data_IF_531817342521
#
_entry.id   IF_531817342521
#
_cell.length_a   1.000
_cell.length_b   1.000
_cell.length_c   1.000
_cell.angle_alpha   90.00
_cell.angle_beta   90.00
_cell.angle_gamma   90.00
#
_symmetry.space_group_name_H-M   'P 1'
#
loop_
_entity.id
_entity.type
_entity.pdbx_description
1 polymer ?
#
# COMPACT_ATOMS: atom_id res chain seq x y z
N UNK A 1 -32.75 -59.90 -47.83
CA UNK A 1 -32.34 -58.48 -46.95
C UNK A 1 -34.21 -58.33 -46.13
N UNK A 2 -34.03 -58.84 -45.33
CA UNK A 2 -35.84 -58.63 -44.83
C UNK A 2 -35.43 -57.27 -44.46
N UNK A 3 -37.15 -56.51 -44.50
CA UNK A 3 -37.42 -55.34 -44.62
C UNK A 3 -37.74 -54.68 -43.73
N UNK A 4 -37.78 -53.42 -43.66
CA UNK A 4 -38.07 -53.20 -41.75
C UNK A 4 -40.10 -53.58 -41.87
N UNK A 5 -40.53 -53.37 -42.66
CA UNK A 5 -42.14 -54.14 -42.94
C UNK A 5 -42.35 -55.32 -42.76
N UNK A 6 -41.24 -56.69 -42.72
CA UNK A 6 -41.24 -57.96 -42.41
C UNK A 6 -40.86 -57.53 -40.31
N UNK A 7 -39.70 -56.93 -40.30
CA UNK A 7 -39.57 -56.73 -39.07
C UNK A 7 -40.34 -56.15 -38.04
N UNK A 8 -40.89 -54.97 -38.52
CA UNK A 8 -42.90 -54.81 -38.13
C UNK A 8 -43.97 -55.90 -37.75
N UNK A 9 -44.07 -56.14 -38.89
CA UNK A 9 -44.67 -57.35 -39.04
C UNK A 9 -44.21 -58.99 -37.93
N UNK A 10 -43.55 -59.62 -38.02
CA UNK A 10 -42.88 -60.06 -36.93
C UNK A 10 -43.09 -60.24 -35.15
N UNK A 11 -42.73 -58.66 -35.39
CA UNK A 11 -42.75 -57.62 -33.85
C UNK A 11 -44.77 -57.77 -33.20
N UNK A 12 -45.09 -57.25 -34.33
CA UNK A 12 -46.70 -57.39 -34.04
C UNK A 12 -47.22 -58.60 -34.08
N UNK A 13 -46.70 -60.19 -34.80
CA UNK A 13 -46.88 -61.65 -34.28
C UNK A 13 -46.68 -61.94 -32.63
N UNK A 14 -45.44 -61.61 -32.39
CA UNK A 14 -44.95 -61.98 -30.69
C UNK A 14 -45.38 -60.70 -29.40
N UNK A 15 -46.20 -59.97 -29.94
CA UNK A 15 -46.99 -59.12 -29.51
C UNK A 15 -48.35 -59.96 -28.53
N UNK A 16 -48.18 -60.22 -27.28
CA UNK A 16 -49.12 -61.54 -26.29
C UNK A 16 -50.53 -60.14 -26.38
N UNK A 17 -51.57 -60.71 -26.64
CA UNK A 17 -52.76 -60.69 -26.68
C UNK A 17 -53.39 -59.88 -25.17
N UNK A 18 -52.96 -58.96 -24.87
CA UNK A 18 -53.87 -58.21 -23.98
C UNK A 18 -54.05 -56.61 -23.70
N UNK A 19 -55.20 -56.02 -23.59
CA UNK A 19 -55.87 -54.94 -23.82
C UNK A 19 -54.34 -53.78 -22.94
N UNK A 20 -54.38 -52.83 -23.52
CA UNK A 20 -53.14 -51.79 -22.66
C UNK A 20 -53.82 -51.58 -21.54
N UNK A 21 -53.77 -51.38 -20.47
CA UNK A 21 -53.59 -51.44 -19.07
C UNK A 21 -54.75 -50.04 -18.93
N UNK A 22 -55.89 -49.82 -19.04
CA UNK A 22 -56.26 -48.28 -19.11
C UNK A 22 -55.84 -47.36 -18.26
N UNK A 23 -54.56 -47.82 -17.04
CA UNK A 23 -54.40 -46.24 -16.30
C UNK A 23 -52.57 -46.24 -16.94
N UNK A 24 -52.41 -47.13 -17.49
CA UNK A 24 -50.74 -46.41 -18.47
C UNK A 24 -50.92 -44.83 -18.97
N UNK A 25 -52.21 -44.47 -19.48
CA UNK A 25 -51.96 -43.54 -19.85
C UNK A 25 -52.25 -42.06 -18.61
N UNK A 26 -53.20 -42.79 -17.52
CA UNK A 26 -52.82 -41.87 -16.47
C UNK A 26 -51.48 -41.60 -15.62
N UNK A 27 -50.82 -42.87 -15.30
CA UNK A 27 -49.50 -43.24 -14.76
C UNK A 27 -48.39 -42.16 -15.63
N UNK A 28 -48.25 -42.34 -17.14
CA UNK A 28 -47.45 -41.91 -18.00
C UNK A 28 -47.95 -40.16 -18.20
N UNK A 29 -49.30 -39.44 -17.73
CA UNK A 29 -49.45 -38.20 -17.56
C UNK A 29 -48.69 -37.42 -16.34
N UNK A 30 -48.85 -38.55 -15.37
CA UNK A 30 -48.31 -38.19 -13.90
C UNK A 30 -46.85 -38.00 -13.76
N UNK A 31 -46.14 -39.13 -14.74
CA UNK A 31 -45.01 -39.38 -14.69
C UNK A 31 -44.11 -37.84 -15.31
N UNK A 32 -45.19 -37.74 -16.58
CA UNK A 32 -44.59 -36.68 -17.49
C UNK A 32 -44.77 -35.29 -16.68
N UNK A 33 -45.88 -34.93 -15.64
CA UNK A 33 -46.03 -33.46 -15.21
C UNK A 33 -44.90 -33.28 -13.54
N UNK A 34 -44.79 -34.30 -13.18
CA UNK A 34 -43.61 -34.98 -12.30
C UNK A 34 -42.62 -34.11 -12.72
N UNK A 35 -42.02 -34.91 -13.55
CA UNK A 35 -40.65 -34.55 -14.83
C UNK A 35 -40.58 -33.53 -14.79
N UNK A 36 -41.40 -32.41 -15.54
CA UNK A 36 -41.93 -31.32 -15.65
C UNK A 36 -41.30 -30.17 -14.42
N UNK A 37 -42.32 -30.48 -13.43
CA UNK A 37 -41.90 -29.88 -12.10
C UNK A 37 -40.29 -29.89 -11.42
N UNK A 38 -40.07 -31.08 -12.05
CA UNK A 38 -38.56 -30.91 -11.35
C UNK A 38 -37.67 -30.40 -12.41
N UNK A 39 -37.87 -30.35 -13.10
CA UNK A 39 -37.38 -29.70 -14.36
C UNK A 39 -36.61 -27.47 -14.57
N UNK A 40 -37.99 -27.47 -13.94
CA UNK A 40 -38.56 -26.03 -13.72
C UNK A 40 -38.05 -25.74 -12.60
N UNK A 41 -38.04 -26.41 -11.50
CA UNK A 41 -37.31 -26.00 -10.04
C UNK A 41 -35.92 -26.04 -10.49
N UNK A 42 -34.59 -26.99 -10.79
CA UNK A 42 -33.84 -27.16 -11.11
C UNK A 42 -33.13 -26.10 -11.41
N UNK A 43 -34.23 -25.59 -12.87
CA UNK A 43 -33.55 -24.13 -13.33
C UNK A 43 -33.72 -23.16 -12.70
N UNK A 44 -34.96 -22.82 -11.97
CA UNK A 44 -35.36 -21.37 -11.12
C UNK A 44 -34.10 -21.39 -10.47
N UNK A 45 -33.40 -22.60 -9.70
CA UNK A 45 -32.54 -22.27 -8.32
C UNK A 45 -31.03 -22.07 -9.09
N UNK A 46 -31.06 -22.95 -10.11
CA UNK A 46 -29.91 -21.80 -11.15
C UNK A 46 -29.80 -20.44 -11.37
N UNK A 47 -30.79 -20.21 -12.06
CA UNK A 47 -31.47 -18.91 -11.96
C UNK A 47 -31.48 -17.85 -11.20
N UNK A 48 -31.90 -18.27 -9.49
CA UNK A 48 -31.73 -17.59 -8.45
C UNK A 48 -30.24 -18.13 -8.30
N UNK A 49 -29.09 -19.17 -8.54
CA UNK A 49 -27.82 -19.01 -8.30
C UNK A 49 -27.03 -17.86 -8.99
N UNK A 50 -26.96 -18.08 -10.04
CA UNK A 50 -26.15 -17.27 -11.16
C UNK A 50 -26.92 -15.81 -10.87
N UNK A 51 -28.03 -15.39 -10.32
CA UNK A 51 -28.73 -14.11 -9.97
C UNK A 51 -28.21 -13.37 -8.52
N UNK A 52 -27.69 -14.45 -7.94
CA UNK A 52 -26.87 -13.88 -6.42
C UNK A 52 -26.07 -14.27 -6.36
N UNK A 53 -24.83 -14.73 -7.53
CA UNK A 53 -23.43 -14.30 -7.44
C UNK A 53 -23.38 -13.14 -8.70
N UNK A 54 -24.37 -13.15 -9.53
CA UNK A 54 -24.02 -11.28 -9.99
C UNK A 54 -24.35 -10.48 -9.36
N UNK A 55 -24.95 -10.30 -7.97
CA UNK A 55 -25.75 -9.63 -7.45
C UNK A 55 -24.40 -9.28 -6.21
N UNK A 56 -23.41 -10.80 -5.71
CA UNK A 56 -22.65 -10.57 -4.84
C UNK A 56 -21.46 -10.13 -5.59
N UNK A 57 -21.18 -9.91 -7.20
CA UNK A 57 -20.49 -8.98 -7.69
C UNK A 57 -20.26 -7.67 -7.66
N UNK A 58 -21.58 -7.09 -8.21
CA UNK A 58 -22.51 -6.17 -8.33
C UNK A 58 -22.67 -5.47 -6.79
N UNK A 59 -22.83 -5.85 -5.71
CA UNK A 59 -23.01 -5.34 -4.48
C UNK A 59 -21.64 -4.97 -3.87
N UNK A 60 -21.27 -4.36 -4.68
CA UNK A 60 -19.86 -2.99 -4.33
C UNK A 60 -21.07 -2.08 -3.30
N UNK A 61 -20.55 -2.17 -1.92
CA UNK A 61 -21.48 -1.01 -1.34
C UNK A 61 -20.98 0.12 -1.83
N UNK A 62 -21.63 1.09 -2.17
CA UNK A 62 -21.60 2.10 -2.86
C UNK A 62 -21.82 3.02 -1.76
N UNK A 63 -20.70 3.34 -0.78
CA UNK A 63 -20.65 4.49 -0.06
C UNK A 63 -21.62 5.51 -0.40
N UNK A 64 -22.55 6.30 0.57
CA UNK A 64 -22.98 7.30 0.26
C UNK A 64 -21.57 8.78 -0.34
N UNK A 65 -21.49 8.88 -1.51
CA UNK A 65 -20.48 9.72 -1.87
C UNK A 65 -20.45 11.28 -1.12
N UNK A 66 -19.69 11.28 -0.44
CA UNK A 66 -19.86 12.70 0.27
C UNK A 66 -19.30 13.45 -0.95
N UNK A 67 -19.98 14.51 -0.69
CA UNK A 67 -19.55 15.50 -1.72
C UNK A 67 -18.10 15.68 -1.70
N UNK A 68 -17.30 15.49 -2.48
CA UNK A 68 -15.78 15.71 -2.92
C UNK A 68 -15.61 17.04 -2.16
N UNK A 69 -14.50 16.88 -1.49
CA UNK A 69 -13.93 18.36 -1.11
C UNK A 69 -13.93 19.50 -2.42
N UNK A 70 -14.10 20.54 -2.04
CA UNK A 70 -14.08 21.15 -3.14
C UNK A 70 -12.75 20.84 -3.86
N UNK A 71 -12.98 20.75 -4.71
CA UNK A 71 -11.96 20.75 -5.97
C UNK A 71 -10.50 21.03 -5.40
N UNK A 72 -9.41 20.05 -5.20
CA UNK A 72 -7.99 20.58 -4.85
C UNK A 72 -7.97 20.53 -3.16
N UNK A 73 -8.76 20.79 -2.33
CA UNK A 73 -8.49 20.70 -0.76
C UNK A 73 -7.95 19.49 -0.16
N UNK A 74 -6.45 19.73 0.21
CA UNK A 74 -5.98 18.28 0.93
C UNK A 74 -6.26 18.30 2.11
N UNK A 75 -6.87 17.36 2.98
CA UNK A 75 -7.02 16.98 4.56
C UNK A 75 -5.92 15.86 5.58
N UNK A 76 -5.87 15.88 6.68
CA UNK A 76 -5.00 14.95 7.30
C UNK A 76 -6.37 14.30 8.02
N UNK A 77 -6.59 13.02 7.73
CA UNK A 77 -7.52 12.86 8.70
C UNK A 77 -6.80 11.94 10.23
N UNK A 78 -7.58 12.48 11.48
CA UNK A 78 -7.53 12.44 12.47
C UNK A 78 -6.95 11.12 13.26
N UNK A 79 -7.38 9.84 12.51
CA UNK A 79 -7.14 8.86 12.70
C UNK A 79 -6.52 8.21 11.50
N UNK A 80 -5.52 7.52 11.55
CA UNK A 80 -4.87 6.49 10.21
C UNK A 80 -5.25 4.63 10.38
N UNK A 81 -6.12 4.37 9.52
CA UNK A 81 -6.36 3.37 10.08
C UNK A 81 -5.66 2.19 9.48
N UNK A 82 -6.02 0.97 10.06
CA UNK A 82 -4.84 -0.08 9.56
C UNK A 82 -5.17 -0.59 8.26
N UNK A 83 -4.92 -0.60 7.13
CA UNK A 83 -5.90 -1.37 5.92
C UNK A 83 -5.96 -2.76 6.08
N UNK A 84 -7.05 -3.45 5.43
CA UNK A 84 -7.50 -4.79 5.03
C UNK A 84 -6.60 -5.07 4.06
N UNK A 85 -5.92 -6.31 4.57
CA UNK A 85 -5.03 -7.10 2.94
C UNK A 85 -5.49 -7.26 2.15
N UNK A 86 -7.36 -7.19 2.10
CA UNK A 86 -8.35 -7.68 0.82
C UNK A 86 -8.45 -6.11 0.42
N UNK A 87 -8.12 -4.65 0.50
CA UNK A 87 -8.69 -4.03 -0.22
C UNK A 87 -8.22 -3.92 -1.54
N UNK A 88 -9.28 -3.64 -2.57
CA UNK A 88 -8.91 -3.11 -3.87
C UNK A 88 -7.72 -2.92 -4.17
N UNK A 89 -6.87 -2.89 -5.31
CA UNK A 89 -5.74 -2.25 -6.10
C UNK A 89 -7.00 -1.07 -6.76
N UNK A 90 -5.84 0.49 -6.64
CA UNK A 90 -6.65 1.16 -6.86
C UNK A 90 -6.79 1.36 -8.94
N UNK A 91 -8.05 1.70 -9.19
CA UNK A 91 -8.75 1.27 -10.34
C UNK A 91 -8.42 2.59 -11.62
N UNK A 92 -7.64 3.52 -10.73
CA UNK A 92 -7.59 4.65 -11.47
C UNK A 92 -6.66 5.53 -10.43
N UNK A 93 -6.19 6.85 -11.10
CA UNK A 93 -5.53 8.05 -9.61
C UNK A 93 -5.98 8.22 -8.56
N UNK A 94 -5.35 8.03 -7.71
CA UNK A 94 -5.56 8.31 -5.84
C UNK A 94 -5.88 9.60 -6.00
N UNK A 95 -5.28 10.94 -6.44
CA UNK A 95 -4.97 12.14 -5.96
C UNK A 95 -3.77 12.10 -5.12
N UNK A 96 -3.28 13.15 -4.70
CA UNK A 96 -2.58 13.32 -3.79
C UNK A 96 -2.37 12.59 -2.59
N UNK A 97 -1.36 11.35 -2.38
CA UNK A 97 -1.32 10.98 -0.72
C UNK A 97 -1.32 11.77 0.59
N UNK A 98 -1.99 11.40 1.50
CA UNK A 98 -1.29 11.87 2.75
C UNK A 98 -0.54 10.75 3.63
N UNK A 99 -0.94 9.69 3.37
CA UNK A 99 0.03 8.60 3.85
C UNK A 99 0.11 7.25 3.13
N UNK A 100 1.34 6.68 2.93
CA UNK A 100 1.82 5.25 2.32
C UNK A 100 1.58 4.49 3.17
N UNK A 101 1.11 3.41 3.27
CA UNK A 101 1.28 2.38 4.29
C UNK A 101 1.41 1.21 4.07
N UNK A 102 2.92 0.47 4.36
CA UNK A 102 2.74 -0.92 4.12
C UNK A 102 2.39 -2.04 4.70
N UNK A 103 1.40 -3.13 3.63
CA UNK A 103 0.73 -4.02 4.34
C UNK A 103 1.12 -4.95 2.78
N UNK A 104 0.51 -6.52 4.09
CA UNK A 104 0.05 -7.87 2.99
C UNK A 104 -0.80 -7.95 1.99
N UNK A 105 -0.56 -7.65 0.63
CA UNK A 105 -1.97 -8.13 -0.18
C UNK A 105 -2.10 -9.61 -0.54
N UNK A 106 -3.10 -9.75 -0.11
CA UNK A 106 -3.90 -11.14 -0.44
C UNK A 106 -4.47 -11.30 -1.60
N UNK A 107 -3.94 -11.96 -2.59
CA UNK A 107 -4.67 -12.46 -3.89
C UNK A 107 -6.00 -13.46 -3.53
N UNK A 108 -6.98 -13.72 -4.56
CA UNK A 108 -8.30 -14.44 -4.79
C UNK A 108 -7.66 -15.95 -3.75
N UNK A 109 -6.70 -16.50 -3.94
CA UNK A 109 -6.09 -17.57 -3.40
C UNK A 109 -5.40 -17.58 -1.97
N UNK A 110 -5.83 -16.33 -1.65
CA UNK A 110 -4.95 -16.29 -0.49
C UNK A 110 -3.62 -16.27 -0.25
N UNK A 111 -3.11 -16.23 -1.22
CA UNK A 111 -1.25 -15.50 -1.26
C UNK A 111 -0.86 -14.25 -1.13
N UNK A 112 -0.36 -14.20 0.27
CA UNK A 112 0.32 -12.74 0.70
C UNK A 112 1.30 -12.35 -0.02
N UNK A 113 1.13 -11.08 -0.77
CA UNK A 113 2.49 -10.22 -1.12
C UNK A 113 2.32 -9.45 -0.23
N UNK A 114 3.84 -8.29 0.05
CA UNK A 114 3.82 -7.21 0.01
C UNK A 114 3.26 -6.44 -0.69
N UNK A 115 2.83 -5.19 -0.06
CA UNK A 115 1.99 -3.78 -1.09
C UNK A 115 2.20 -2.80 -0.41
N UNK A 116 2.00 -1.90 -0.97
CA UNK A 116 1.35 -0.52 -0.14
C UNK A 116 0.22 0.13 -0.43
N UNK A 117 -0.40 0.55 0.93
CA UNK A 117 -1.92 1.23 0.62
C UNK A 117 -1.59 2.90 0.74
N UNK A 118 -2.38 3.28 -0.47
CA UNK A 118 -2.17 4.60 -0.41
C UNK A 118 -3.49 5.61 0.56
N UNK A 119 -3.07 6.55 1.43
CA UNK A 119 -4.44 7.05 1.72
C UNK A 119 -4.62 8.50 0.85
N UNK A 120 -5.20 8.64 0.42
CA UNK A 120 -6.19 9.79 -0.59
C UNK A 120 -5.76 10.99 0.88
N UNK A 121 -5.10 12.09 0.34
CA UNK A 121 -5.56 13.10 0.22
C UNK A 121 -6.61 14.32 0.45
N UNK A 122 -7.59 13.49 -0.21
CA UNK A 122 -8.68 14.19 -0.85
C UNK A 122 -9.42 13.99 -0.57
N UNK A 123 -9.99 12.63 -0.82
CA UNK A 123 -11.18 11.86 -0.25
C UNK A 123 -10.90 10.83 0.98
N UNK A 124 -10.05 10.38 1.92
CA UNK A 124 -9.81 9.65 2.78
C UNK A 124 -9.58 8.70 2.33
N UNK A 125 -9.68 8.36 0.56
CA UNK A 125 -9.66 6.79 0.14
C UNK A 125 -8.68 5.80 0.53
N UNK A 126 -9.01 4.64 0.81
CA UNK A 126 -7.96 3.30 0.99
C UNK A 126 -7.46 2.52 -0.04
N UNK A 127 -6.54 2.22 -0.98
CA UNK A 127 -6.28 1.30 -1.65
C UNK A 127 -5.16 0.97 -1.98
N UNK A 128 -5.16 -0.29 -2.62
CA UNK A 128 -3.31 -0.73 -2.68
C UNK A 128 -3.03 -0.20 -4.00
N UNK A 129 -1.88 0.46 -3.93
CA UNK A 129 -1.15 1.21 -4.92
C UNK A 129 -0.25 -0.30 -6.16
N UNK A 130 -1.29 0.46 -7.33
CA UNK A 130 -0.77 -0.46 -8.66
C UNK A 130 0.64 -0.24 -9.01
N UNK A 131 1.90 -0.97 -8.00
CA UNK A 131 3.45 -0.65 -7.94
C UNK A 131 3.76 -1.94 -8.81
N UNK A 132 3.83 -2.27 -9.96
CA UNK A 132 4.57 -3.41 -10.85
C UNK A 132 6.09 -3.68 -10.32
N UNK A 133 6.11 -4.64 -9.85
CA UNK A 133 7.69 -5.25 -9.91
C UNK A 133 8.14 -5.07 -8.48
N UNK A 134 7.44 -4.01 -7.70
CA UNK A 134 8.09 -4.21 -6.14
C UNK A 134 8.20 -4.79 -5.11
N UNK A 135 9.21 -4.62 -4.95
CA UNK A 135 10.01 -5.85 -4.50
C UNK A 135 9.43 -5.73 -2.71
N UNK A 136 8.95 -5.16 -2.23
CA UNK A 136 8.70 -4.97 -1.00
C UNK A 136 9.74 -4.28 -0.25
N UNK A 137 9.39 -4.77 1.17
CA UNK A 137 10.32 -4.15 2.57
C UNK A 137 11.99 -4.81 2.09
N UNK A 138 12.48 -4.46 1.72
CA UNK A 138 14.21 -5.73 1.53
C UNK A 138 14.72 -5.62 2.74
N UNK A 139 14.66 -6.16 3.89
CA UNK A 139 15.33 -6.37 4.95
C UNK A 139 15.81 -5.84 5.88
N UNK A 140 15.03 -4.68 6.99
CA UNK A 140 15.18 -3.97 7.74
C UNK A 140 15.19 -2.22 7.87
N UNK A 141 14.87 -2.26 8.17
CA UNK A 141 14.93 -0.46 8.75
C UNK A 141 15.17 0.77 8.10
N UNK A 142 15.34 0.54 6.19
CA UNK A 142 15.28 1.35 5.33
C UNK A 142 14.43 0.66 4.38
N UNK A 143 13.66 2.20 4.10
CA UNK A 143 12.31 1.76 3.30
C UNK A 143 13.01 2.16 2.12
N UNK A 144 12.48 0.74 1.09
CA UNK A 144 12.82 1.17 -0.41
C UNK A 144 11.72 1.95 -1.07
N UNK A 145 10.56 2.29 -0.60
CA UNK A 145 9.70 3.41 -1.15
C UNK A 145 10.13 4.83 -0.80
N UNK A 146 9.68 5.81 -1.41
CA UNK A 146 9.52 7.40 -1.35
C UNK A 146 8.64 8.49 -1.61
N UNK A 147 8.00 8.46 -0.64
CA UNK A 147 6.86 9.59 -0.98
C UNK A 147 7.06 11.26 -0.67
N UNK A 148 6.78 11.71 -2.05
CA UNK A 148 7.48 13.22 -2.39
C UNK A 148 6.14 14.15 -0.92
N UNK A 149 6.84 15.26 -0.69
CA UNK A 149 6.23 16.04 0.23
C UNK A 149 5.02 16.54 -0.09
N UNK A 150 4.41 16.59 -0.89
CA UNK A 150 3.31 16.95 -1.63
C UNK A 150 1.94 15.65 -1.66
N UNK A 151 2.52 14.57 -1.86
CA UNK A 151 1.80 13.21 -1.80
C UNK A 151 1.79 12.61 -3.24
N UNK A 152 1.99 13.72 -4.47
CA UNK A 152 2.00 13.36 -5.63
C UNK A 152 2.75 12.53 -6.25
N UNK A 153 3.66 12.02 -5.92
CA UNK A 153 4.74 11.09 -6.25
C UNK A 153 5.70 10.00 -5.51
N UNK A 154 5.49 8.80 -5.76
CA UNK A 154 6.05 8.03 -5.35
C UNK A 154 7.15 7.27 -5.85
N UNK A 155 8.21 7.29 -5.16
CA UNK A 155 9.48 6.27 -6.11
C UNK A 155 9.54 5.05 -5.39
N UNK A 156 10.00 3.60 -6.44
CA UNK A 156 10.23 2.64 -5.62
C UNK A 156 11.33 2.19 -6.56
N UNK A 157 11.91 1.31 -5.69
CA UNK A 157 12.55 0.32 -5.95
C UNK A 157 11.61 -1.47 -7.29
N UNK A 158 11.93 -1.52 -8.29
CA UNK A 158 11.65 -2.81 -8.60
C UNK A 158 12.46 -3.44 -9.33
N UNK A 159 11.66 -4.91 -9.35
CA UNK A 159 13.19 -6.02 -9.36
C UNK A 159 11.79 -7.29 -9.67
N UNK A 160 12.84 -8.50 -10.41
CA UNK A 160 12.19 -9.98 -9.95
C UNK A 160 11.36 -10.20 -8.94
N UNK A 161 10.62 -10.57 -8.20
CA UNK A 161 10.20 -11.22 -7.04
C UNK A 161 11.20 -11.68 -6.02
N UNK A 162 11.63 -11.58 -5.32
CA UNK A 162 13.01 -12.49 -4.12
C UNK A 162 12.80 -13.72 -4.41
N UNK A 163 13.92 -14.35 -4.68
CA UNK A 163 14.19 -15.47 -4.41
C UNK A 163 13.76 -16.08 -2.92
N UNK A 164 14.10 -17.75 -2.91
CA UNK A 164 14.24 -18.10 -1.74
C UNK A 164 15.15 -18.02 -0.53
N UNK A 165 16.13 -17.64 -1.32
CA UNK A 165 17.52 -16.97 -0.58
C UNK A 165 17.47 -15.34 0.44
N UNK A 166 15.91 -15.14 0.15
CA UNK A 166 15.35 -13.90 0.36
C UNK A 166 16.58 -12.91 0.25
N UNK A 167 17.72 -12.50 -0.50
CA UNK A 167 18.08 -11.67 -1.16
C UNK A 167 17.25 -10.51 -1.96
N UNK A 168 16.74 -9.24 -2.26
CA UNK A 168 15.98 -8.35 -2.56
C UNK A 168 17.24 -7.94 -3.65
N UNK A 169 16.66 -8.36 -4.78
CA UNK A 169 17.92 -7.54 -6.08
C UNK A 169 16.86 -6.67 -7.02
N UNK A 170 17.20 -5.30 -7.26
CA UNK A 170 16.16 -4.64 -8.36
C UNK A 170 17.18 -4.54 -9.50
N UNK A 171 15.88 -4.23 -10.24
CA UNK A 171 16.78 -4.30 -11.89
C UNK A 171 16.54 -2.55 -12.19
N UNK A 172 15.72 -1.74 -11.05
CA UNK A 172 15.84 -0.50 -11.74
C UNK A 172 14.86 0.63 -10.96
N UNK A 173 14.37 1.81 -11.07
CA UNK A 173 13.80 2.48 -9.81
C UNK A 173 12.31 3.01 -11.00
N UNK A 174 11.20 2.99 -10.22
CA UNK A 174 10.58 3.75 -10.92
C UNK A 174 9.63 4.69 -9.94
N UNK A 175 9.32 5.76 -10.63
CA UNK A 175 8.06 6.67 -9.93
C UNK A 175 6.58 6.36 -10.60
N UNK A 176 5.96 6.62 -9.64
CA UNK A 176 4.51 6.33 -9.63
C UNK A 176 3.52 8.24 -9.61
N UNK A 177 2.88 8.53 -10.61
CA UNK A 177 2.28 9.85 -10.69
C UNK A 177 1.24 9.07 -10.03
N UNK A 178 0.71 9.82 -8.77
CA UNK A 178 -0.93 9.18 -7.96
C UNK A 178 -1.96 10.05 -8.40
N UNK A 179 -1.41 11.32 -9.09
CA UNK A 179 -2.67 11.97 -9.67
C UNK A 179 -3.13 11.39 -11.55
N UNK A 180 -2.61 10.59 -11.97
CA UNK A 180 -2.98 9.83 -12.84
C UNK A 180 -2.51 8.62 -13.18
N UNK A 181 -2.23 7.98 -12.31
CA UNK A 181 -1.67 6.73 -12.28
C UNK A 181 -0.32 6.21 -13.29
N UNK A 182 0.21 7.26 -13.33
CA UNK A 182 1.39 6.55 -14.69
C UNK A 182 2.35 5.96 -14.33
N UNK A 183 2.89 4.86 -13.97
CA UNK A 183 4.60 4.64 -13.71
C UNK A 183 5.86 4.94 -14.85
N UNK A 184 6.79 5.54 -14.59
CA UNK A 184 7.82 5.91 -15.15
C UNK A 184 8.69 4.40 -14.86
N UNK A 185 9.92 3.94 -15.24
CA UNK A 185 10.81 3.20 -15.28
C UNK A 185 11.70 4.05 -16.01
N UNK A 186 13.04 3.56 -14.94
CA UNK A 186 14.58 3.45 -15.25
C UNK A 186 15.29 2.21 -14.67
N UNK A 187 15.47 1.64 -16.01
CA UNK A 187 16.37 0.25 -15.95
C UNK A 187 17.58 0.42 -16.22
N UNK A 188 18.91 -0.12 -14.78
CA UNK A 188 20.12 0.34 -15.06
C UNK A 188 20.19 -1.18 -15.79
N UNK A 189 22.18 -1.13 -16.36
CA UNK A 189 22.66 -2.60 -16.86
C UNK A 189 23.23 -2.63 -15.78
N UNK A 190 23.32 -4.01 -15.27
CA UNK A 190 24.29 -4.33 -13.90
C UNK A 190 24.66 -6.06 -14.35
N UNK A 191 25.36 -6.18 -13.96
CA UNK A 191 25.96 -7.97 -13.74
C UNK A 191 25.71 -8.85 -12.90
N UNK A 192 24.80 -8.64 -11.62
CA UNK A 192 24.21 -9.00 -10.82
C UNK A 192 23.04 -8.12 -9.96
N UNK A 193 22.40 -7.24 -10.99
CA UNK A 193 21.22 -6.29 -10.16
C UNK A 193 21.92 -5.49 -9.21
N UNK A 194 21.20 -4.64 -8.31
CA UNK A 194 20.99 -3.47 -7.85
C UNK A 194 20.82 -3.92 -6.59
N UNK A 195 21.38 -3.25 -5.29
CA UNK A 195 21.31 -3.47 -3.99
C UNK A 195 20.17 -2.41 -3.57
N UNK A 196 19.16 -2.30 -3.11
CA UNK A 196 17.93 -1.00 -3.39
C UNK A 196 18.56 -0.05 -2.00
N UNK A 197 18.32 1.04 -2.16
CA UNK A 197 18.60 2.09 -1.62
C UNK A 197 17.44 2.87 -0.73
N UNK A 198 17.19 3.64 0.35
CA UNK A 198 17.17 5.10 0.87
C UNK A 198 16.67 5.93 -0.10
N UNK A 199 15.56 6.25 -0.50
CA UNK A 199 15.39 7.30 -1.68
C UNK A 199 14.56 8.64 -1.26
N UNK A 200 15.13 9.55 -1.71
CA UNK A 200 14.31 10.97 -1.58
C UNK A 200 14.19 12.26 -2.50
N UNK A 201 13.19 12.61 -1.89
CA UNK A 201 12.40 13.86 -2.80
C UNK A 201 13.02 15.29 -1.90
N UNK A 202 13.27 15.97 -3.42
CA UNK A 202 13.68 17.63 -3.32
C UNK A 202 12.40 18.12 -4.31
N UNK A 203 10.95 18.56 -3.72
CA UNK A 203 9.78 18.77 -4.73
C UNK A 203 9.54 17.63 -5.47
N UNK A 204 9.67 18.08 -6.86
CA UNK A 204 8.99 16.63 -7.82
C UNK A 204 10.36 15.76 -8.24
N UNK A 205 11.48 16.04 -7.20
CA UNK A 205 13.14 15.53 -8.21
C UNK A 205 13.01 14.54 -7.28
N UNK A 206 13.48 13.33 -7.49
CA UNK A 206 13.40 11.98 -6.32
C UNK A 206 15.03 11.91 -6.45
N UNK A 207 15.96 11.95 -5.60
CA UNK A 207 16.98 11.43 -5.15
C UNK A 207 17.46 9.87 -4.88
N UNK A 208 18.46 9.13 -5.62
CA UNK A 208 18.96 7.94 -5.35
C UNK A 208 20.52 7.56 -5.26
N UNK A 209 21.21 6.68 -4.73
CA UNK A 209 21.93 6.21 -4.90
C UNK A 209 22.03 5.09 -5.55
N UNK A 210 22.95 4.48 -6.87
CA UNK A 210 23.28 3.69 -7.43
C UNK A 210 24.31 2.45 -6.71
N UNK A 211 23.65 1.46 -6.25
CA UNK A 211 24.68 0.34 -5.38
C UNK A 211 24.68 -0.95 -6.40
N UNK A 212 25.61 -1.33 -7.35
CA UNK A 212 25.53 -2.59 -7.69
C UNK A 212 26.45 -3.65 -6.96
N UNK A 213 25.02 -4.94 -7.01
CA UNK A 213 26.32 -5.73 -6.26
C UNK A 213 27.31 -6.49 -6.66
N UNK A 214 28.44 -6.69 -6.34
CA UNK A 214 29.48 -7.00 -6.90
C UNK A 214 29.64 -8.61 -6.68
N UNK A 215 29.33 -9.04 -5.30
CA UNK A 215 28.94 -10.38 -5.11
C UNK A 215 27.85 -10.86 -4.41
N UNK A 216 27.32 -12.07 -4.95
CA UNK A 216 26.53 -12.46 -3.96
C UNK A 216 26.52 -14.32 -4.25
N UNK A 217 26.70 -14.42 -2.35
CA UNK A 217 26.59 -15.68 -1.90
C UNK A 217 25.38 -16.11 -1.44
N UNK A 218 25.57 -17.06 -0.83
CA UNK A 218 24.23 -18.16 -0.30
C UNK A 218 24.41 -17.47 1.29
N UNK A 219 25.15 -16.80 1.76
CA UNK A 219 25.19 -16.26 3.64
C UNK A 219 25.49 -14.73 3.66
N UNK A 220 25.42 -13.95 2.35
CA UNK A 220 25.52 -12.60 2.30
C UNK A 220 26.05 -12.05 0.57
N UNK A 221 25.94 -10.89 0.52
CA UNK A 221 25.87 -10.05 -0.24
C UNK A 221 26.80 -8.53 -0.28
N UNK A 222 27.37 -8.40 -1.08
CA UNK A 222 28.62 -6.95 -1.37
C UNK A 222 27.69 -6.17 -2.34
N UNK A 223 27.42 -4.71 -2.15
CA UNK A 223 27.41 -4.27 -3.09
C UNK A 223 28.64 -2.45 -3.18
N UNK A 224 28.57 -1.91 -4.21
CA UNK A 224 29.31 -0.85 -4.31
C UNK A 224 28.84 0.03 -4.92
N UNK A 225 28.69 1.59 -4.03
CA UNK A 225 28.06 2.48 -5.05
C UNK A 225 28.86 3.12 -6.21
N UNK A 226 28.17 2.90 -7.02
CA UNK A 226 29.04 3.42 -8.36
C UNK A 226 28.11 4.95 -8.93
N UNK A 227 27.08 5.32 -8.45
CA UNK A 227 26.69 7.18 -8.98
C UNK A 227 25.27 7.46 -8.12
N UNK A 228 25.26 8.71 -8.12
CA UNK A 228 24.19 8.90 -7.92
C UNK A 228 23.35 9.65 -8.60
N UNK A 229 21.75 9.81 -8.21
CA UNK A 229 21.10 10.19 -9.66
C UNK A 229 20.01 10.99 -9.09
N UNK A 230 19.73 12.51 -10.01
CA UNK A 230 18.54 13.42 -9.19
C UNK A 230 17.70 13.23 -10.56
N UNK A 231 16.36 12.21 -10.45
CA UNK A 231 15.27 12.23 -11.36
C UNK A 231 13.89 13.34 -11.23
N UNK A 232 14.06 14.59 -12.10
CA UNK A 232 12.88 14.60 -11.72
C UNK A 232 11.80 13.93 -12.49
N UNK A 233 10.23 13.80 -11.93
CA UNK A 233 9.08 13.17 -11.84
C UNK A 233 8.76 12.96 -13.59
N UNK A 234 8.85 14.50 -14.04
CA UNK A 234 8.75 14.72 -15.55
C UNK A 234 9.82 14.84 -16.65
N UNK A 235 10.67 13.86 -16.08
CA UNK A 235 11.49 13.56 -17.08
C UNK A 235 11.94 12.33 -17.32
N UNK A 236 12.64 11.38 -18.75
CA UNK A 236 12.59 10.46 -19.47
C UNK A 236 13.29 9.84 -18.59
N UNK A 237 14.85 10.43 -18.14
CA UNK A 237 15.76 9.68 -17.70
C UNK A 237 15.90 10.11 -16.48
N UNK A 238 17.03 9.74 -15.57
CA UNK A 238 18.04 10.09 -14.42
C UNK A 238 18.97 10.87 -14.69
N UNK A 239 19.22 12.22 -14.28
CA UNK A 239 20.05 12.83 -14.49
C UNK A 239 21.62 12.82 -13.51
N UNK A 240 22.83 12.37 -13.45
CA UNK A 240 24.08 11.96 -12.57
C UNK A 240 24.33 12.95 -12.07
N UNK A 241 24.22 13.35 -10.90
CA UNK A 241 24.96 13.96 -10.19
C UNK A 241 26.51 13.73 -9.69
N UNK A 242 27.22 15.13 -10.40
CA UNK A 242 28.57 14.80 -10.30
C UNK A 242 29.29 14.69 -8.91
N UNK A 243 29.09 14.59 -7.77
CA UNK A 243 29.90 14.16 -7.13
C UNK A 243 29.11 13.02 -6.22
N UNK A 244 29.13 11.76 -6.64
CA UNK A 244 28.40 11.14 -5.55
C UNK A 244 28.92 10.05 -4.51
N UNK A 245 30.05 10.97 -4.22
CA UNK A 245 30.60 10.28 -2.82
C UNK A 245 29.87 11.82 -1.50
N UNK A 246 29.26 12.29 -1.57
CA UNK A 246 29.04 13.54 -1.54
C UNK A 246 27.75 13.34 -0.61
N UNK A 247 26.51 12.72 -0.98
CA UNK A 247 25.28 12.08 -0.45
C UNK A 247 25.08 10.62 0.06
N UNK A 248 26.56 9.88 0.61
CA UNK A 248 26.19 8.49 0.79
C UNK A 248 25.47 7.91 1.34
N UNK A 249 24.88 8.59 2.35
CA UNK A 249 23.91 7.89 2.91
C UNK A 249 22.62 8.27 3.49
N UNK A 250 21.23 7.32 3.61
CA UNK A 250 20.13 7.87 3.29
C UNK A 250 19.41 9.07 3.63
N UNK A 251 18.54 9.84 3.08
CA UNK A 251 18.00 10.83 3.34
C UNK A 251 16.85 10.19 4.84
N UNK A 252 17.32 11.48 5.50
CA UNK A 252 17.25 11.05 7.07
C UNK A 252 16.40 11.99 7.33
N UNK A 253 15.89 12.85 6.87
CA UNK A 253 14.79 13.76 7.39
C UNK A 253 14.62 14.83 5.98
N UNK A 254 13.29 15.28 6.75
CA UNK A 254 12.50 16.62 5.56
C UNK A 254 13.67 17.84 5.93
N UNK A 255 13.56 18.72 4.60
CA UNK A 255 14.29 19.80 4.58
C UNK A 255 13.27 20.65 3.85
N UNK A 256 11.86 21.18 4.81
CA UNK A 256 11.11 22.07 4.29
C UNK A 256 10.25 21.64 3.55
N UNK A 257 9.54 22.03 2.62
CA UNK A 257 7.93 21.54 1.99
C UNK A 257 8.84 20.98 0.34
N UNK A 258 9.96 21.49 -0.05
CA UNK A 258 10.88 21.14 -1.11
C UNK A 258 12.12 20.21 -1.28
N UNK A 259 12.73 19.51 -0.03
CA UNK A 259 13.90 19.06 0.41
C UNK A 259 13.90 17.77 1.52
N UNK A 260 14.82 17.79 1.42
CA UNK A 260 15.36 16.48 2.38
C UNK A 260 16.84 16.93 3.34
N UNK A 261 17.11 16.36 4.21
CA UNK A 261 18.44 16.16 4.78
C UNK A 261 19.21 15.02 4.48
N UNK A 262 19.93 14.78 4.46
CA UNK A 262 21.14 13.95 4.21
C UNK A 262 22.18 13.10 4.95
N UNK A 263 22.39 12.41 5.56
CA UNK A 263 23.75 12.14 5.44
C UNK A 263 24.85 12.11 4.89
N UNK A 264 25.79 12.49 5.03
CA UNK A 264 27.29 12.20 4.08
C UNK A 264 28.17 11.40 5.11
N UNK A 265 29.51 11.18 4.31
CA UNK A 265 30.55 11.09 4.61
C UNK A 265 30.99 11.44 6.27
N UNK A 266 32.05 10.91 7.23
CA UNK A 266 32.61 11.58 8.01
C UNK A 266 31.78 12.25 9.17
N UNK A 267 30.31 12.02 9.33
CA UNK A 267 29.44 12.64 10.37
C UNK A 267 29.02 13.91 10.10
N UNK A 268 29.02 14.33 8.57
CA UNK A 268 28.71 15.55 7.83
C UNK A 268 27.04 15.87 7.51
N UNK A 269 26.18 16.69 7.35
CA UNK A 269 25.15 16.33 6.99
C UNK A 269 25.24 17.67 5.87
N UNK A 270 24.15 17.47 5.23
CA UNK A 270 24.04 18.29 3.96
C UNK A 270 22.44 18.77 4.03
N UNK A 271 21.99 20.09 3.58
CA UNK A 271 20.55 20.01 3.27
C UNK A 271 20.41 20.38 1.52
N UNK A 272 19.58 19.39 1.25
CA UNK A 272 19.63 19.64 -0.03
C UNK A 272 17.57 20.29 -0.19
N UNK A 273 17.48 21.85 -0.42
CA UNK A 273 16.45 22.69 -0.42
C UNK A 273 15.38 22.83 -1.75
N UNK A 274 16.04 22.81 -2.47
CA UNK A 274 15.70 22.09 -3.85
C UNK A 274 15.84 21.81 -4.96
N UNK A 275 15.49 20.99 -6.01
CA UNK A 275 15.80 19.92 -7.20
C UNK A 275 17.36 20.47 -7.30
N UNK A 276 17.40 22.18 -7.57
CA UNK A 276 18.40 21.92 -8.25
C UNK A 276 19.64 22.07 -6.99
N UNK A 277 19.68 21.68 -6.10
CA UNK A 277 20.88 21.77 -5.25
C UNK A 277 21.52 20.28 -5.81
N UNK A 278 20.72 19.69 -6.09
CA UNK A 278 20.90 18.04 -6.43
C UNK A 278 22.25 18.67 -7.20
N UNK A 279 22.07 18.75 -8.65
CA UNK A 279 22.90 19.38 -9.80
C UNK A 279 23.53 20.46 -9.82
N UNK A 280 24.01 20.51 -8.72
CA UNK A 280 24.68 22.12 -8.55
C UNK A 280 25.79 21.97 -7.16
N UNK A 281 27.47 22.24 -7.47
CA UNK A 281 28.00 22.32 -6.33
C UNK A 281 27.78 23.81 -5.99
N UNK A 282 27.92 23.86 -5.00
CA UNK A 282 28.44 23.07 -3.63
C UNK A 282 26.83 23.02 -3.14
N UNK A 283 26.22 22.00 -2.45
CA UNK A 283 25.59 21.77 -1.30
C UNK A 283 25.81 22.59 0.28
N UNK A 284 24.95 23.53 0.70
CA UNK A 284 25.51 23.47 2.38
C UNK A 284 25.42 22.30 3.18
N UNK A 285 26.81 22.33 3.99
CA UNK A 285 26.80 21.65 4.97
C UNK A 285 26.35 21.89 6.15
N UNK A 286 25.59 21.42 6.80
CA UNK A 286 25.08 21.15 7.89
C UNK A 286 26.00 20.85 9.18
N UNK A 287 26.43 21.49 10.39
CA UNK A 287 27.34 20.95 11.56
C UNK A 287 26.34 20.53 12.33
N UNK A 288 26.12 19.66 12.72
CA UNK A 288 25.42 18.55 14.05
C UNK A 288 26.90 18.59 14.78
N UNK A 289 26.79 18.78 16.61
CA UNK A 289 27.31 18.57 17.11
C UNK A 289 28.12 17.13 16.63
N UNK A 290 28.56 16.89 18.53
CA UNK A 290 28.95 15.43 18.82
C UNK A 290 28.19 14.28 18.40
N UNK A 291 26.92 14.96 18.22
CA UNK A 291 25.54 13.62 18.73
C UNK A 291 25.70 13.55 17.18
N UNK A 292 25.37 12.44 17.00
CA UNK A 292 24.51 11.84 15.32
C UNK A 292 23.07 11.82 15.65
N UNK A 293 22.21 12.27 15.50
CA UNK A 293 21.08 12.26 15.43
C UNK A 293 20.49 11.16 14.51
N UNK A 294 19.56 10.10 14.92
CA UNK A 294 18.99 9.05 13.76
C UNK A 294 18.19 10.20 12.44
N UNK A 295 17.52 11.12 13.10
CA UNK A 295 16.68 11.90 12.19
C UNK A 295 17.11 13.63 12.58
N UNK A 296 17.37 14.11 11.09
CA UNK A 296 17.33 15.88 11.14
C UNK A 296 16.28 16.20 10.20
N UNK A 297 15.63 17.01 10.47
CA UNK A 297 14.95 18.54 9.90
C UNK A 297 15.38 19.40 9.51
N UNK A 298 15.44 20.27 8.60
CA UNK A 298 15.61 21.85 8.05
C UNK A 298 14.30 22.20 8.38
N UNK A 299 14.22 23.50 9.01
CA UNK A 299 12.92 24.43 8.97
C UNK A 299 12.47 24.94 7.68
N UNK A 300 11.42 25.16 7.44
CA UNK A 300 10.95 26.27 6.59
C UNK A 300 11.59 27.61 6.13
N UNK A 301 12.09 28.14 6.95
CA UNK A 301 12.42 28.99 6.67
C UNK A 301 14.23 29.05 6.16
N UNK A 302 14.85 27.26 6.46
CA UNK A 302 16.29 27.10 5.98
C UNK A 302 17.28 27.74 6.72
N UNK A 303 16.99 28.00 7.97
CA UNK A 303 17.25 28.44 9.32
C UNK A 303 17.69 27.99 10.43
N UNK A 304 16.20 27.30 10.74
CA UNK A 304 16.46 26.39 11.94
C UNK A 304 16.57 24.61 11.78
N UNK A 305 17.23 23.73 12.58
CA UNK A 305 17.75 22.18 12.51
C UNK A 305 16.86 22.07 13.56
N UNK A 306 15.83 20.53 13.15
CA UNK A 306 15.28 20.22 14.68
C UNK A 306 16.08 18.77 14.50
N UNK A 307 15.97 18.33 15.69
CA UNK A 307 16.32 16.67 15.97
C UNK A 307 15.98 16.43 17.21
N UNK A 308 15.42 14.73 17.39
CA UNK A 308 15.04 14.00 18.71
C UNK A 308 16.21 13.36 19.54
N UNK A 309 16.50 14.16 20.50
CA UNK A 309 17.90 13.24 21.04
C UNK A 309 17.57 12.55 22.03
N UNK A 310 17.74 10.86 22.16
CA UNK A 310 17.21 9.93 22.89
C UNK A 310 17.71 9.87 24.57
N UNK A 311 17.07 10.10 25.08
CA UNK A 311 17.18 9.98 26.57
C UNK A 311 18.19 8.72 26.93
N UNK A 312 19.15 8.30 27.74
CA UNK A 312 20.02 7.32 28.29
C UNK A 312 19.04 5.66 28.44
N UNK A 313 17.48 5.99 28.59
CA UNK A 313 16.88 4.94 28.71
C UNK A 313 16.38 4.64 27.27
N UNK A 314 16.40 5.17 26.11
CA UNK A 314 15.93 5.22 25.05
C UNK A 314 14.59 5.00 24.78
N UNK A 315 14.14 5.45 25.52
CA UNK A 315 12.03 5.49 25.64
C UNK A 315 11.47 6.69 25.38
N UNK A 316 12.64 7.95 25.80
CA UNK A 316 11.80 9.01 25.26
C UNK A 316 13.04 10.16 24.85
N UNK A 317 12.93 10.97 24.38
CA UNK A 317 13.88 11.85 23.58
C UNK A 317 14.24 13.18 24.02
N UNK A 318 14.55 14.27 24.15
CA UNK A 318 14.32 15.58 24.03
C UNK A 318 14.72 16.46 22.70
N UNK A 319 13.07 17.14 22.68
CA UNK A 319 13.31 17.76 21.30
C UNK A 319 14.56 19.08 20.91
N UNK A 320 15.43 19.41 19.89
CA UNK A 320 16.69 19.82 19.83
C UNK A 320 16.58 20.73 18.87
N UNK A 321 16.83 21.72 18.68
CA UNK A 321 16.50 23.15 17.81
C UNK A 321 17.99 23.90 17.51
N UNK A 322 18.54 24.38 16.38
CA UNK A 322 19.87 25.22 16.60
C UNK A 322 19.84 25.70 15.13
N UNK A 323 20.01 26.82 15.23
CA UNK A 323 20.58 27.65 13.70
C UNK A 323 21.02 27.45 12.89
N UNK A 324 21.23 26.84 11.78
CA UNK A 324 21.80 26.55 10.42
C UNK A 324 23.49 27.56 10.67
N UNK A 325 24.41 26.80 10.56
CA UNK A 325 25.68 27.30 10.50
C UNK A 325 26.74 27.10 12.12
N UNK A 326 25.95 27.28 13.48
CA UNK A 326 27.01 27.34 14.55
C UNK A 326 27.04 26.70 15.47
N UNK A 327 26.31 25.37 14.95
CA UNK A 327 26.49 23.99 15.33
C UNK A 327 26.67 23.73 17.37
N UNK A 328 25.83 24.69 17.73
CA UNK A 328 25.33 25.18 19.29
C UNK A 328 24.42 24.94 19.27
N UNK A 329 23.86 23.03 19.71
CA UNK A 329 22.74 23.53 20.25
C UNK A 329 22.14 24.85 20.79
N UNK A 330 20.81 24.76 20.52
CA UNK A 330 19.81 25.91 21.15
C UNK A 330 19.38 24.74 22.06
N UNK A 331 18.82 25.90 23.34
CA UNK A 331 18.15 24.53 24.59
C UNK A 331 17.46 23.71 24.07
N UNK A 332 17.93 22.43 24.76
CA UNK A 332 16.54 21.69 24.66
C UNK A 332 15.09 21.88 25.35
N UNK A 333 14.41 21.22 24.23
CA UNK A 333 12.87 21.35 24.98
C UNK A 333 12.75 20.22 25.83
N UNK A 334 12.27 20.28 26.72
CA UNK A 334 11.51 19.31 27.01
C UNK A 334 9.74 19.24 26.61
N UNK A 335 9.96 18.97 25.79
CA UNK A 335 8.50 18.25 25.01
C UNK A 335 8.01 17.16 25.87
N UNK A 336 6.58 17.25 26.23
CA UNK A 336 5.89 15.80 27.25
C UNK A 336 5.87 14.67 25.79
N UNK A 337 6.72 14.64 25.47
CA UNK A 337 6.29 13.79 23.66
C UNK A 337 6.37 12.14 24.39
N UNK A 338 5.52 11.46 23.74
CA UNK A 338 5.27 10.02 23.88
C UNK A 338 6.58 9.26 23.54
N UNK A 339 6.80 7.60 23.84
CA UNK A 339 7.46 6.98 23.70
C UNK A 339 8.16 6.56 22.73
N UNK A 340 9.64 6.45 22.53
CA UNK A 340 10.13 6.36 21.26
C UNK A 340 10.16 7.58 20.24
N UNK A 341 10.32 8.67 20.26
CA UNK A 341 9.88 9.96 19.71
C UNK A 341 10.32 9.86 18.56
N UNK A 342 10.34 9.90 17.08
CA UNK A 342 10.74 10.03 15.38
C UNK A 342 10.29 11.13 15.21
N UNK A 343 11.32 12.13 14.42
CA UNK A 343 11.21 12.83 14.10
C UNK A 343 10.66 12.66 12.74
N UNK A 344 9.40 13.56 11.98
CA UNK A 344 8.69 14.18 11.18
C UNK A 344 9.09 14.65 10.27
N UNK A 345 8.74 15.74 10.84
CA UNK A 345 9.08 17.15 9.81
C UNK A 345 8.96 18.44 10.55
N UNK A 346 8.78 19.65 10.02
CA UNK A 346 8.36 20.92 10.23
C UNK A 346 6.66 21.02 9.76
N UNK A 347 6.10 21.20 10.69
CA UNK A 347 4.38 21.64 10.64
C UNK A 347 4.60 22.85 9.77
N UNK A 348 5.44 24.11 10.66
CA UNK A 348 5.34 25.41 10.73
C UNK A 348 6.69 26.18 10.85
N UNK A 349 6.82 27.23 11.01
CA UNK A 349 7.77 27.95 11.29
C UNK A 349 7.83 27.29 12.62
N UNK A 350 7.06 27.28 13.79
CA UNK A 350 7.21 27.04 15.21
C UNK A 350 7.12 25.55 15.80
N UNK A 351 6.72 25.03 15.08
CA UNK A 351 6.12 23.75 15.45
C UNK A 351 6.55 22.44 14.27
N UNK A 352 7.13 21.73 14.85
CA UNK A 352 7.61 20.25 14.71
C UNK A 352 6.84 18.73 14.80
N UNK A 353 6.85 18.20 14.01
CA UNK A 353 5.92 16.91 14.05
C UNK A 353 6.67 15.72 14.00
N UNK A 354 6.30 14.94 15.91
CA UNK A 354 6.83 13.98 15.71
C UNK A 354 6.16 12.55 15.94
N UNK A 355 6.38 11.64 15.32
CA UNK A 355 5.79 10.25 15.71
C UNK A 355 6.16 9.27 17.32
N UNK A 356 5.30 9.30 17.54
CA UNK A 356 5.23 8.90 19.12
C UNK A 356 4.88 7.40 19.54
N UNK A 357 4.97 6.52 20.31
CA UNK A 357 4.34 5.48 21.00
C UNK A 357 3.16 5.91 22.03
N UNK A 358 1.95 6.11 21.93
CA UNK A 358 0.85 5.88 23.16
C UNK A 358 -0.39 5.52 23.28
N UNK A 359 0.00 4.69 24.35
CA UNK A 359 -0.77 3.58 24.61
C UNK A 359 -1.19 1.57 23.51
N UNK A 360 0.40 1.92 23.51
CA UNK A 360 0.75 0.55 22.19
C UNK A 360 0.42 1.04 20.36
N UNK A 361 -0.32 2.54 20.48
CA UNK A 361 -0.62 3.05 19.37
C UNK A 361 0.66 4.16 18.74
N UNK A 362 1.08 4.29 17.39
CA UNK A 362 1.01 5.31 16.95
C UNK A 362 0.76 6.65 16.70
N UNK A 363 1.12 7.77 17.27
CA UNK A 363 0.51 9.15 17.25
C UNK A 363 1.38 9.89 16.67
N UNK A 364 1.00 11.17 15.93
CA UNK A 364 1.41 12.19 15.52
C UNK A 364 1.22 13.57 16.22
N UNK A 365 2.43 14.03 16.88
CA UNK A 365 2.15 15.32 17.69
C UNK A 365 2.99 16.22 16.94
N UNK A 366 2.43 17.25 16.93
CA UNK A 366 2.69 18.70 16.73
C UNK A 366 3.65 19.45 17.85
N UNK A 367 4.44 19.70 18.38
CA UNK A 367 5.10 20.20 19.40
C UNK A 367 5.56 21.61 18.68
N UNK A 368 5.08 22.19 19.94
CA UNK A 368 5.86 24.05 19.66
C UNK A 368 7.32 24.06 20.15
N UNK A 369 7.97 24.24 19.34
CA UNK A 369 9.96 24.64 19.81
C UNK A 369 9.93 25.08 20.43
N UNK A 370 9.26 26.02 20.90
CA UNK A 370 9.32 27.13 22.11
C UNK A 370 9.10 26.93 23.56
N UNK A 371 7.37 26.33 23.44
CA UNK A 371 6.90 26.40 24.42
C UNK A 371 6.67 24.54 25.19
N UNK A 372 7.26 24.06 24.17
CA UNK A 372 6.98 22.42 24.38
C UNK A 372 5.92 21.85 24.84
N UNK A 373 4.70 22.95 24.36
CA UNK A 373 3.19 22.38 24.36
C UNK A 373 2.69 20.89 22.94
N UNK A 374 2.53 20.11 23.04
CA UNK A 374 1.76 18.95 22.38
C UNK A 374 0.37 19.04 21.86
N UNK A 375 0.01 18.96 20.50
CA UNK A 375 -1.30 18.54 20.03
C UNK A 375 -1.24 17.47 19.76
N UNK A 376 -2.02 16.52 19.65
CA UNK A 376 -2.09 15.31 18.66
C UNK A 376 -2.97 15.80 17.55
N UNK A 377 -2.20 15.47 16.28
CA UNK A 377 -2.52 15.58 15.11
C UNK A 377 -3.44 14.19 14.44
N UNK A 378 -2.95 13.09 14.50
CA UNK A 378 -3.38 12.03 14.35
C UNK A 378 -3.36 10.45 14.89
N UNK A 379 -3.94 9.26 14.76
CA UNK A 379 -3.97 8.63 15.67
C UNK A 379 -3.51 7.36 14.88
N UNK A 380 -2.63 6.30 14.77
CA UNK A 380 -2.61 4.64 13.75
C UNK A 380 -3.26 4.54 14.63
N UNK A 381 -4.33 2.83 13.88
CA UNK A 381 -4.84 1.89 14.60
C UNK A 381 -3.78 0.57 14.20
N UNK A 382 -2.52 1.21 14.26
CA UNK A 382 -1.70 -0.41 14.33
C UNK A 382 -0.47 0.08 15.19
N UNK A 383 0.21 -0.87 15.98
CA UNK A 383 1.15 -1.27 16.86
C UNK A 383 2.41 -0.76 15.90
N UNK A 384 2.85 0.41 16.82
CA UNK A 384 4.54 0.97 16.54
C UNK A 384 5.21 -0.02 15.52
N UNK A 385 5.23 0.38 14.07
CA UNK A 385 6.07 -0.59 13.33
C UNK A 385 6.70 0.47 12.46
N UNK A 386 8.02 0.26 11.50
CA UNK A 386 8.27 0.99 10.73
C UNK A 386 8.21 0.62 9.39
N UNK A 387 8.03 2.20 8.47
CA UNK A 387 7.94 2.06 7.41
C UNK A 387 6.53 2.85 6.34
N UNK A 388 6.03 3.25 7.57
CA UNK A 388 4.84 4.52 7.03
C UNK A 388 5.74 5.51 6.74
N UNK A 389 5.06 6.04 5.50
CA UNK A 389 5.46 7.25 5.30
C UNK A 389 4.57 8.45 4.81
N UNK A 390 4.99 9.72 5.29
CA UNK A 390 3.81 10.90 5.30
C UNK A 390 4.33 12.12 4.16
N UNK A 391 3.12 12.23 3.42
CA UNK A 391 3.59 13.98 2.70
C UNK A 391 3.83 14.67 3.78
N UNK A 392 5.15 14.94 4.08
CA UNK A 392 5.51 15.99 5.52
C UNK A 392 4.60 17.10 4.67
N UNK A 393 4.77 17.79 3.42
CA UNK A 393 4.18 18.86 3.00
C UNK A 393 2.47 19.24 2.94
N UNK A 394 2.21 18.23 3.89
CA UNK A 394 0.49 18.06 3.87
C UNK A 394 0.36 17.93 5.74
N UNK A 395 1.23 18.12 6.19
CA UNK A 395 1.19 17.61 7.67
C UNK A 395 -0.02 18.65 8.50
N UNK A 396 -0.06 20.18 7.48
CA UNK A 396 0.00 21.77 7.83
C UNK A 396 -1.98 21.64 7.28
N UNK A 397 -2.54 20.52 6.18
CA UNK A 397 -3.59 20.12 6.05
C UNK A 397 -4.59 20.16 6.93
N UNK A 398 -5.56 21.12 7.07
CA UNK A 398 -6.92 20.42 7.76
C UNK A 398 -6.91 19.44 8.11
N UNK A 399 -7.17 19.22 9.96
CA UNK A 399 -7.48 17.82 10.31
C UNK A 399 -8.67 17.91 10.09
N UNK A 400 -9.06 16.56 10.24
CA UNK A 400 -10.92 16.02 9.73
C UNK A 400 -11.41 14.94 10.45
N UNK A 401 -12.53 14.66 10.65
CA UNK A 401 -12.71 13.50 11.18
C UNK A 401 -12.61 12.60 10.16
N UNK A 402 -11.70 11.23 10.73
CA UNK A 402 -11.53 10.02 9.65
C UNK A 402 -12.72 9.13 9.00
N UNK A 403 -12.86 8.76 7.77
CA UNK A 403 -13.38 8.12 7.57
C UNK A 403 -12.88 6.70 7.41
N UNK A 404 -13.37 5.52 8.22
CA UNK A 404 -13.01 4.47 8.23
C UNK A 404 -12.76 3.64 6.38
N UNK A 405 -11.89 2.88 6.31
CA UNK A 405 -11.86 1.70 5.24
C UNK A 405 -12.70 0.86 5.27
N UNK A 406 -12.94 0.59 3.74
CA UNK A 406 -13.79 -0.93 3.68
C UNK A 406 -12.87 -1.99 4.11
N UNK A 407 -13.48 -3.21 4.97
CA UNK A 407 -13.33 -4.24 5.13
C UNK A 407 -13.74 -5.09 4.46
N UNK A 408 -13.49 -5.73 3.11
CA UNK A 408 -13.69 -6.66 2.38
C UNK A 408 -13.38 -8.34 3.12
N UNK A 409 -14.62 -9.15 2.85
CA UNK A 409 -13.97 -10.26 3.49
C UNK A 409 -13.85 -11.16 2.61
N UNK A 410 -13.35 -12.36 3.19
CA UNK A 410 -12.44 -13.25 2.40
C UNK A 410 -13.41 -13.62 1.59
N UNK A 411 -13.16 -13.41 0.18
CA UNK A 411 -13.97 -13.93 -1.09
C UNK A 411 -14.52 -15.54 -1.08
N UNK A 412 -13.43 -16.60 -0.09
CA UNK A 412 -13.29 -18.30 -0.24
C UNK A 412 -14.20 -18.21 0.85
N UNK A 413 -14.89 -17.24 2.18
CA UNK A 413 -15.47 -17.76 3.06
C UNK A 413 -16.88 -17.71 2.49
N UNK A 414 -16.93 -16.39 1.58
CA UNK A 414 -18.52 -16.25 0.98
C UNK A 414 -18.71 -16.95 -0.03
N UNK A 415 -17.83 -17.90 -0.73
CA UNK A 415 -17.94 -18.51 -2.37
C UNK A 415 -18.28 -20.20 -1.20
N UNK A 416 -17.25 -20.03 0.17
CA UNK A 416 -17.95 -21.59 0.86
C UNK A 416 -19.21 -21.66 1.63
N UNK A 417 -19.65 -20.18 2.23
CA UNK A 417 -21.17 -19.94 2.81
C UNK A 417 -22.36 -20.12 1.44
N UNK A 418 -22.03 -20.06 0.32
CA UNK A 418 -22.80 -19.99 -0.88
C UNK A 418 -22.63 -21.29 -1.36
N UNK A 419 -21.60 -22.31 -1.38
CA UNK A 419 -21.62 -23.28 -1.56
C UNK A 419 -22.21 -24.44 -0.85
N UNK A 420 -22.06 -23.83 0.56
CA UNK A 420 -22.41 -25.12 1.30
C UNK A 420 -24.42 -24.85 1.35
N UNK A 421 -24.89 -23.59 1.75
CA UNK A 421 -25.91 -22.94 1.18
C UNK A 421 -26.82 -23.61 -0.10
N UNK A 422 -26.06 -23.88 -1.43
CA UNK A 422 -26.25 -24.16 -2.39
C UNK A 422 -26.33 -25.74 -2.59
N UNK A 423 -26.15 -27.01 -1.26
CA UNK A 423 -25.55 -28.01 -1.44
C UNK A 423 -26.94 -28.52 0.03
N UNK A 424 -26.68 -28.03 0.73
CA UNK A 424 -28.20 -27.69 1.58
C UNK A 424 -29.33 -27.49 0.93
N UNK A 425 -29.93 -26.49 -0.32
CA UNK A 425 -30.76 -26.80 -0.98
C UNK A 425 -31.26 -27.36 -1.80
N UNK A 426 -29.89 -28.17 -2.14
CA UNK A 426 -29.84 -29.85 -3.23
C UNK A 426 -30.46 -30.98 -2.72
N UNK A 427 -29.95 -31.11 -1.05
CA UNK A 427 -30.18 -32.01 -0.09
C UNK A 427 -31.72 -32.26 0.59
N UNK A 428 -32.07 -30.96 1.04
CA UNK A 428 -33.39 -30.54 1.16
C UNK A 428 -34.45 -30.97 -0.32
N UNK A 429 -33.95 -30.00 -1.19
CA UNK A 429 -35.03 -30.42 -2.55
C UNK A 429 -35.20 -32.24 -2.74
N UNK A 430 -33.69 -33.17 -2.37
CA UNK A 430 -33.29 -34.81 -2.44
C UNK A 430 -34.56 -34.97 -1.66
N UNK A 431 -34.27 -34.66 -0.39
CA UNK A 431 -35.53 -35.00 0.71
C UNK A 431 -37.01 -35.19 0.72
N UNK A 432 -37.29 -33.76 0.06
CA UNK A 432 -38.91 -33.29 -0.55
C UNK A 432 -39.24 -34.25 -1.85
N UNK A 433 -38.17 -34.61 -2.47
CA UNK A 433 -38.27 -35.03 -3.91
C UNK A 433 -38.96 -36.86 -2.81
N UNK A 434 -37.82 -37.43 -2.28
CA UNK A 434 -37.90 -38.55 -1.59
C UNK A 434 -39.50 -38.90 -0.80
N UNK A 435 -39.68 -37.69 -0.19
CA UNK A 435 -41.16 -37.80 0.67
C UNK A 435 -42.09 -37.69 -0.22
N UNK A 436 -42.16 -37.35 -1.07
CA UNK A 436 -43.45 -37.16 -2.62
C UNK A 436 -43.31 -38.63 -3.10
N UNK A 437 -42.30 -39.33 -3.39
CA UNK A 437 -42.19 -40.33 -3.81
C UNK A 437 -42.65 -41.65 -3.69
N UNK A 438 -42.13 -41.69 -2.38
CA UNK A 438 -42.92 -42.85 -1.01
C UNK A 438 -44.34 -41.90 -0.99
#
# INVERSE_FOLDING_TARGET
MSTLRDRLADLAEDARPGAPDPDLWGRGRRYARRRRAATVGGVLAVALLAALSAAGVAGRPLHPVQPAAPEGRTVLPDRIFTPSPRLPTADGPTGPLVAVLPAEHFDWLGHGAPGLVGVSAVDQSYAFLDLPGFLGDAGGQDTTWSLSTDGRWLSYWYGPTPDEAGTVIADGIAVLDTSTGAVRRHRFETEHGLAPQPVGWAGDTVYFAQYDYTELRDDGASATLVASFAWPAGADAPERVEDPQRLLASPSGPAGPDGFVASGAGRSWYAVRQPSDLLRTPLARLRLGQTQPARVALGPDGQTLAWVQPDQGGSTGQLTTAPVGDGQPVSPVEAGVGRFPSLVGWLDDDRVVLETARDGRLVLEAVDVTSGEVEVLSTFDRSYRSGEQLAVGLLDSPVVDAVPPPQPHDPRLVAAGVGAGVLLLLLLGLVLWRRRAR
#
